data_IF_721292131874
#
_entry.id   IF_721292131874
#
_cell.length_a   1.000
_cell.length_b   1.000
_cell.length_c   1.000
_cell.angle_alpha   90.00
_cell.angle_beta   90.00
_cell.angle_gamma   90.00
#
_symmetry.space_group_name_H-M   'P 1'
#
loop_
_entity.id
_entity.type
_entity.pdbx_description
1 polymer ?
#
# COMPACT_ATOMS: atom_id res chain seq x y z
N UNK A 1 -27.14 -14.58 1.76
CA UNK A 1 -25.34 -14.38 1.95
C UNK A 1 -25.64 -12.87 0.89
N UNK A 2 -24.91 -11.84 1.78
CA UNK A 2 -25.31 -10.68 1.43
C UNK A 2 -23.58 -10.57 0.80
N UNK A 3 -23.30 -9.77 -0.11
CA UNK A 3 -22.24 -9.09 -0.84
C UNK A 3 -21.21 -8.33 -0.28
N UNK A 4 -21.68 -7.98 0.87
CA UNK A 4 -20.46 -6.66 1.48
C UNK A 4 -19.32 -7.03 2.70
N UNK A 5 -18.86 -8.40 2.26
CA UNK A 5 -18.11 -8.71 3.24
C UNK A 5 -16.63 -8.99 2.82
N UNK A 6 -16.09 -7.76 2.28
CA UNK A 6 -14.94 -7.54 1.95
C UNK A 6 -14.48 -6.42 3.33
N UNK A 7 -14.52 -6.96 4.28
CA UNK A 7 -14.04 -6.09 5.94
C UNK A 7 -12.26 -6.36 5.51
N UNK A 8 -11.82 -4.96 5.53
CA UNK A 8 -10.10 -4.61 5.80
C UNK A 8 -9.75 -5.30 7.20
N UNK A 9 -9.10 -6.42 7.37
CA UNK A 9 -8.12 -6.82 8.26
C UNK A 9 -7.98 -5.78 9.55
N UNK A 10 -7.09 -5.13 8.70
CA UNK A 10 -6.51 -4.01 8.95
C UNK A 10 -6.52 -2.79 8.46
N UNK A 11 -6.93 -1.80 9.29
CA UNK A 11 -6.84 -0.32 8.44
C UNK A 11 -6.00 0.90 9.74
N UNK A 12 -5.15 1.57 8.99
CA UNK A 12 -4.10 2.17 9.60
C UNK A 12 -4.25 3.71 9.05
N UNK A 13 -4.77 4.50 9.94
CA UNK A 13 -4.53 5.69 9.82
C UNK A 13 -2.94 6.65 9.61
N UNK A 14 -2.48 7.15 8.79
CA UNK A 14 -1.46 7.54 8.17
C UNK A 14 -1.44 9.30 8.81
N UNK A 15 -0.82 9.45 9.89
CA UNK A 15 -1.08 10.84 10.69
C UNK A 15 0.06 11.28 10.96
N UNK A 16 0.41 12.80 10.81
CA UNK A 16 1.27 13.18 11.06
C UNK A 16 1.19 14.18 12.83
N UNK A 17 2.15 14.29 13.84
CA UNK A 17 2.37 14.25 14.77
C UNK A 17 2.03 15.56 15.00
N UNK A 18 1.36 15.96 15.82
CA UNK A 18 0.91 17.71 16.56
C UNK A 18 2.23 18.61 16.04
N UNK A 19 2.17 19.87 15.95
CA UNK A 19 3.08 20.54 15.83
C UNK A 19 3.78 21.53 16.92
N UNK A 20 2.92 21.39 17.92
CA UNK A 20 2.85 22.94 19.39
C UNK A 20 2.04 21.63 20.07
N UNK A 21 2.65 22.18 21.58
CA UNK A 21 2.46 21.35 22.88
C UNK A 21 1.23 21.78 23.26
N UNK A 22 0.41 22.23 22.40
CA UNK A 22 -0.98 22.59 22.47
C UNK A 22 -1.69 21.79 21.70
N UNK A 23 -1.44 21.40 20.85
CA UNK A 23 -2.29 20.38 19.82
C UNK A 23 -2.32 18.65 20.20
N UNK A 24 -3.68 18.47 20.59
CA UNK A 24 -3.84 16.77 21.08
C UNK A 24 -3.57 16.25 19.96
N UNK A 25 -3.92 16.08 19.22
CA UNK A 25 -4.37 15.70 17.70
C UNK A 25 -3.94 16.18 16.72
N UNK A 26 -3.43 14.93 16.33
CA UNK A 26 -1.89 15.08 14.96
C UNK A 26 -3.04 15.00 13.46
N UNK A 27 -2.84 15.59 12.56
CA UNK A 27 -2.87 15.87 11.30
C UNK A 27 -3.05 14.41 10.26
N UNK A 28 -4.43 14.17 10.20
CA UNK A 28 -4.73 13.19 9.27
C UNK A 28 -3.77 13.74 7.98
N UNK A 29 -3.35 12.35 7.39
CA UNK A 29 -2.88 12.36 6.18
C UNK A 29 -3.22 11.15 5.18
N UNK A 30 -3.67 10.11 5.34
CA UNK A 30 -4.40 9.43 4.73
C UNK A 30 -5.04 8.02 4.97
N UNK A 31 -4.79 6.86 4.87
CA UNK A 31 -5.07 5.49 5.52
C UNK A 31 -4.65 4.78 4.12
N UNK A 32 -4.30 3.75 4.93
CA UNK A 32 -3.66 2.23 4.06
C UNK A 32 -4.36 0.77 4.98
N UNK A 33 -4.63 0.28 4.08
CA UNK A 33 -5.76 -0.88 4.46
C UNK A 33 -5.00 -2.19 3.77
N UNK A 34 -5.29 -3.43 4.67
CA UNK A 34 -4.68 -4.75 4.06
C UNK A 34 -5.97 -5.20 4.01
N UNK A 35 -6.58 -6.08 2.90
CA UNK A 35 -7.38 -6.60 2.38
C UNK A 35 -7.24 -8.32 3.47
N UNK A 36 -8.65 -8.72 3.86
CA UNK A 36 -8.66 -9.88 4.48
C UNK A 36 -8.70 -10.67 3.87
N UNK A 37 -7.72 -11.77 3.75
CA UNK A 37 -7.72 -13.34 2.91
C UNK A 37 -8.58 -14.26 4.31
N UNK A 38 -9.33 -15.71 3.53
CA UNK A 38 -9.90 -16.28 4.44
C UNK A 38 -8.82 -16.98 5.37
N UNK A 39 -9.57 -17.34 6.62
CA UNK A 39 -7.98 -17.75 7.60
C UNK A 39 -7.56 -19.17 6.42
N UNK A 40 -7.97 -20.32 5.96
CA UNK A 40 -7.51 -20.89 5.59
C UNK A 40 -6.26 -20.69 4.37
N UNK A 41 -6.14 -19.42 3.72
CA UNK A 41 -5.55 -18.81 2.85
C UNK A 41 -4.09 -18.50 3.67
N UNK A 42 -4.53 -18.38 4.51
CA UNK A 42 -2.65 -17.55 6.05
C UNK A 42 -1.37 -18.43 5.65
N UNK A 43 -1.56 -19.55 5.04
CA UNK A 43 -0.22 -20.48 4.45
C UNK A 43 0.24 -19.92 3.53
N UNK A 44 -0.28 -18.95 2.91
CA UNK A 44 -0.30 -18.63 1.05
C UNK A 44 0.98 -17.15 1.71
N UNK A 45 0.48 -16.18 2.72
CA UNK A 45 1.36 -15.32 3.13
C UNK A 45 1.31 -14.40 2.64
N UNK A 46 0.17 -14.28 1.66
CA UNK A 46 0.28 -13.02 0.61
C UNK A 46 -1.09 -12.18 1.22
N UNK A 47 -1.28 -10.55 0.46
CA UNK A 47 -2.75 -10.01 0.98
C UNK A 47 -2.51 -8.68 -0.10
N UNK A 48 -3.65 -8.56 -0.65
CA UNK A 48 -3.80 -7.06 -1.32
C UNK A 48 -3.89 -5.97 0.02
N UNK A 49 -3.02 -4.77 -0.62
CA UNK A 49 -3.15 -3.27 0.18
C UNK A 49 -3.81 -2.12 -0.59
N UNK A 50 -4.45 -1.33 0.00
CA UNK A 50 -4.81 0.03 -0.81
C UNK A 50 -4.35 0.73 -0.02
N UNK A 51 -4.07 1.90 -0.51
CA UNK A 51 -3.67 3.20 0.24
C UNK A 51 -4.10 4.82 -0.87
N UNK A 52 -4.87 5.29 0.30
CA UNK A 52 -5.79 6.88 -0.14
C UNK A 52 -4.49 7.58 0.79
N UNK A 53 -4.12 8.70 0.22
CA UNK A 53 -3.05 9.97 0.40
C UNK A 53 -4.19 11.41 -0.02
N UNK A 54 -4.25 12.14 1.33
CA UNK A 54 -5.32 12.95 0.83
C UNK A 54 -4.44 14.06 0.14
N UNK A 55 -5.04 15.09 -0.89
CA UNK A 55 -4.63 15.75 -1.87
C UNK A 55 -3.27 16.41 -1.73
N UNK A 56 -3.37 17.32 -0.32
CA UNK A 56 -2.86 18.07 0.19
C UNK A 56 -1.55 17.55 0.73
N UNK A 57 -1.59 16.18 0.69
CA UNK A 57 -0.15 15.41 1.45
C UNK A 57 0.18 14.57 0.24
N UNK A 58 -0.18 14.61 -1.10
CA UNK A 58 0.77 13.75 -2.18
C UNK A 58 1.69 14.85 -2.69
N UNK A 59 2.77 13.57 -3.31
CA UNK A 59 3.77 13.91 -3.48
C UNK A 59 4.97 14.30 -2.55
N UNK A 60 4.62 13.94 -1.43
CA UNK A 60 5.39 14.03 -0.01
C UNK A 60 5.68 13.29 0.62
N UNK A 61 6.21 11.92 -0.36
CA UNK A 61 6.83 10.60 0.26
C UNK A 61 6.14 10.00 1.40
N UNK A 62 4.80 10.17 1.84
CA UNK A 62 4.18 9.79 2.64
C UNK A 62 3.59 8.34 2.57
N UNK A 63 2.95 8.30 0.95
CA UNK A 63 2.56 7.15 0.51
C UNK A 63 3.83 6.31 0.36
N UNK A 64 4.76 6.33 0.43
CA UNK A 64 5.79 5.31 0.32
C UNK A 64 6.73 4.76 1.41
N UNK A 65 6.37 5.98 2.45
CA UNK A 65 6.95 5.16 3.58
C UNK A 65 5.70 4.58 4.38
N UNK A 66 4.42 4.63 4.23
CA UNK A 66 3.55 3.95 4.96
C UNK A 66 3.22 2.90 3.97
N UNK A 67 3.78 2.27 2.74
CA UNK A 67 3.86 0.98 2.64
C UNK A 67 4.96 0.04 2.87
N UNK A 68 6.54 1.05 2.92
CA UNK A 68 7.77 0.42 3.22
C UNK A 68 7.09 -0.05 4.76
N UNK A 69 6.82 0.39 5.67
CA UNK A 69 6.60 0.20 7.60
C UNK A 69 5.67 -0.92 7.37
N UNK A 70 4.50 -0.60 6.27
CA UNK A 70 3.39 -1.57 7.09
C UNK A 70 3.44 -2.71 6.19
N UNK A 71 3.56 -2.70 5.13
CA UNK A 71 3.57 -3.78 4.00
C UNK A 71 4.29 -5.32 4.22
N UNK A 72 5.58 -4.68 5.32
CA UNK A 72 6.72 -6.10 5.31
C UNK A 72 7.10 -5.97 6.64
N UNK A 73 6.93 -4.80 7.68
CA UNK A 73 7.58 -5.24 8.97
C UNK A 73 6.60 -5.62 10.14
N UNK A 74 5.51 -5.30 9.56
CA UNK A 74 4.37 -5.20 10.49
C UNK A 74 3.94 -6.45 10.41
N UNK A 75 3.80 -6.76 9.08
CA UNK A 75 2.20 -7.89 8.50
C UNK A 75 2.96 -9.22 8.33
N UNK A 76 4.37 -9.51 8.61
CA UNK A 76 5.04 -10.89 7.85
C UNK A 76 4.64 -11.59 7.21
N UNK A 77 4.25 -10.51 5.81
CA UNK A 77 4.01 -11.55 4.59
C UNK A 77 5.03 -11.67 3.75
N UNK A 78 4.81 -12.91 3.25
CA UNK A 78 5.96 -13.25 2.31
C UNK A 78 5.39 -12.52 0.73
N UNK A 79 4.44 -11.75 0.44
CA UNK A 79 3.95 -11.33 -0.42
C UNK A 79 3.00 -9.89 -0.25
N UNK A 80 3.13 -9.13 -1.07
CA UNK A 80 2.18 -7.95 -1.31
C UNK A 80 2.12 -7.44 -2.64
N UNK A 81 0.53 -7.18 -3.01
CA UNK A 81 0.03 -6.86 -3.88
C UNK A 81 -0.70 -5.44 -3.87
N UNK A 82 -0.84 -4.74 -5.03
CA UNK A 82 -1.50 -3.52 -5.12
C UNK A 82 -2.08 -3.39 -6.77
N UNK A 83 -2.89 -3.04 -6.44
CA UNK A 83 -3.51 -2.26 -7.59
C UNK A 83 -3.39 -0.95 -7.77
N UNK A 84 -3.52 -0.31 -9.43
CA UNK A 84 -3.71 0.89 -9.64
C UNK A 84 -4.25 0.70 -10.99
N UNK A 85 -5.01 2.20 -11.52
CA UNK A 85 -5.27 2.07 -12.67
C UNK A 85 -4.65 2.70 -13.23
N UNK A 86 -4.63 2.84 -14.83
CA UNK A 86 -3.98 3.42 -16.13
C UNK A 86 -3.54 4.59 -15.84
N UNK A 87 -4.68 5.49 -15.41
CA UNK A 87 -5.13 6.97 -15.20
C UNK A 87 -3.99 7.16 -14.16
N UNK A 88 -3.49 6.86 -13.48
CA UNK A 88 -3.02 7.17 -12.12
C UNK A 88 -1.39 6.70 -11.83
N UNK A 89 -1.09 7.54 -13.06
CA UNK A 89 0.27 7.54 -13.51
C UNK A 89 1.51 7.68 -12.09
N UNK A 90 0.79 8.45 -11.10
CA UNK A 90 1.51 8.87 -10.09
C UNK A 90 1.75 7.55 -8.70
N UNK A 91 0.39 6.85 -8.74
CA UNK A 91 0.37 5.28 -8.04
C UNK A 91 1.48 4.85 -8.55
N UNK A 92 1.65 4.61 -9.91
CA UNK A 92 2.16 3.31 -10.76
C UNK A 92 4.47 3.85 -10.63
N UNK A 93 4.50 4.99 -10.59
CA UNK A 93 5.86 5.25 -10.54
C UNK A 93 6.20 4.99 -9.06
N UNK A 94 5.27 5.56 -8.07
CA UNK A 94 5.68 5.12 -6.59
C UNK A 94 5.74 3.87 -6.62
N UNK A 95 4.74 2.96 -6.73
CA UNK A 95 5.14 1.52 -6.70
C UNK A 95 6.44 0.77 -7.67
N UNK A 96 6.72 1.27 -8.82
CA UNK A 96 8.04 0.69 -9.43
C UNK A 96 9.26 1.53 -8.60
N UNK A 97 8.82 2.50 -7.86
CA UNK A 97 10.07 3.30 -7.60
C UNK A 97 10.79 2.35 -6.28
N UNK A 98 9.24 1.79 -5.11
CA UNK A 98 9.34 1.25 -4.37
C UNK A 98 9.79 -0.41 -4.34
N UNK A 99 10.21 -0.88 -5.64
CA UNK A 99 10.47 -1.90 -6.42
C UNK A 99 9.35 -2.92 -6.52
N UNK A 100 8.02 -2.72 -6.33
CA UNK A 100 7.18 -3.07 -6.93
C UNK A 100 7.14 -3.67 -8.35
N UNK A 101 6.82 -4.87 -8.86
CA UNK A 101 6.77 -5.25 -10.80
C UNK A 101 5.61 -5.21 -11.06
N UNK A 102 5.18 -5.05 -12.30
CA UNK A 102 3.48 -5.39 -12.83
C UNK A 102 3.56 -6.43 -12.93
N UNK A 103 2.09 -7.34 -12.79
CA UNK A 103 2.62 -8.66 -12.52
C UNK A 103 1.14 -9.18 -13.97
N UNK A 104 0.28 -8.53 -13.97
CA UNK A 104 -1.07 -8.63 -14.83
C UNK A 104 -1.33 -6.96 -14.81
N UNK A 105 -2.42 -7.10 -16.11
CA UNK A 105 -3.20 -5.98 -16.30
C UNK A 105 -4.62 -6.81 -16.92
N UNK A 106 -5.36 -6.06 -16.72
CA UNK A 106 -6.91 -6.36 -16.38
C UNK A 106 -7.56 -5.08 -17.95
N UNK A 107 -7.37 -5.61 -18.88
CA UNK A 107 -8.03 -4.43 -19.92
C UNK A 107 -9.74 -4.54 -19.25
N UNK A 108 -9.65 -2.75 -19.97
CA UNK A 108 -11.39 -1.94 -19.43
C UNK A 108 -11.95 -3.05 -18.27
N UNK A 109 -11.09 -2.19 -16.98
CA UNK A 109 -11.56 -2.64 -15.74
C UNK A 109 -12.44 -1.42 -14.96
N UNK A 110 -12.04 -0.67 -15.59
CA UNK A 110 -13.12 0.96 -15.78
C UNK A 110 -13.72 1.87 -16.33
N UNK A 111 -14.55 1.78 -16.26
CA UNK A 111 -14.89 3.64 -16.55
C UNK A 111 -15.18 4.37 -15.96
N UNK A 112 -14.53 5.44 -16.03
CA UNK A 112 -14.46 6.76 -15.29
C UNK A 112 -14.20 7.81 -16.43
N UNK A 113 -14.56 8.91 -16.69
CA UNK A 113 -14.23 10.42 -16.82
C UNK A 113 -14.39 10.12 -19.04
N UNK A 114 -15.81 9.36 -19.06
CA UNK A 114 -15.96 8.74 -20.94
C UNK A 114 -15.02 7.74 -21.61
N UNK A 115 -13.92 7.07 -20.44
CA UNK A 115 -13.22 6.42 -21.21
C UNK A 115 -12.75 5.27 -20.16
N UNK A 116 -12.53 3.79 -21.02
CA UNK A 116 -11.83 2.61 -20.36
C UNK A 116 -10.53 2.69 -19.82
N UNK A 117 -10.90 2.50 -18.65
CA UNK A 117 -9.28 2.30 -17.85
C UNK A 117 -8.87 0.45 -17.40
N UNK A 118 -7.62 0.48 -17.95
CA UNK A 118 -7.02 -0.84 -17.37
C UNK A 118 -6.39 -1.03 -15.81
N UNK A 119 -6.86 -2.38 -15.13
CA UNK A 119 -6.60 -2.19 -13.99
C UNK A 119 -5.13 -2.74 -13.73
N UNK A 120 -4.05 -1.79 -13.18
CA UNK A 120 -2.45 -2.92 -12.95
C UNK A 120 -2.41 -3.29 -12.00
N UNK A 121 -1.81 -4.56 -11.74
CA UNK A 121 -1.89 -5.48 -10.74
C UNK A 121 0.12 -5.52 -10.14
N UNK A 122 0.40 -4.83 -9.13
CA UNK A 122 1.63 -4.67 -8.77
C UNK A 122 2.08 -5.50 -7.34
N UNK A 123 2.73 -6.46 -7.78
CA UNK A 123 3.49 -7.32 -6.58
C UNK A 123 4.98 -6.91 -6.19
N UNK A 124 4.89 -7.43 -4.85
CA UNK A 124 6.54 -7.27 -4.57
C UNK A 124 6.44 -8.57 -2.73
N UNK A 125 8.05 -9.10 -3.21
CA UNK A 125 8.16 -9.98 -2.48
C UNK A 125 8.96 -9.48 -1.50
N UNK A 126 9.04 -10.52 -0.13
CA UNK A 126 9.59 -9.96 0.93
C UNK A 126 10.83 -9.75 1.11
N UNK A 127 12.19 -10.94 -0.22
CA UNK A 127 13.12 -10.79 0.05
C UNK A 127 13.48 -9.95 -1.28
N UNK A 128 12.28 -9.26 -2.11
CA UNK A 128 12.97 -8.35 -2.96
C UNK A 128 12.64 -6.91 -1.94
N UNK A 129 11.69 -6.57 -0.95
CA UNK A 129 11.93 -5.69 -0.32
C UNK A 129 12.76 -5.66 0.31
N UNK A 130 13.39 -6.78 1.08
CA UNK A 130 14.41 -6.61 2.11
C UNK A 130 16.22 -6.38 1.19
N UNK A 131 16.13 -6.97 0.38
CA UNK A 131 16.77 -6.58 -0.41
C UNK A 131 17.11 -4.59 -1.22
N UNK A 132 16.01 -4.28 -1.29
CA UNK A 132 15.94 -2.71 -1.57
C UNK A 132 16.35 -2.03 -0.31
N UNK A 133 15.66 -2.37 0.52
CA UNK A 133 15.77 -1.61 2.12
C UNK A 133 17.61 -1.96 2.09
N UNK A 134 18.46 -2.72 2.38
CA UNK A 134 19.33 -2.83 2.43
C UNK A 134 20.36 -2.12 1.32
N UNK A 135 19.73 -2.23 0.11
CA UNK A 135 20.60 -1.24 -0.98
C UNK A 135 20.29 0.36 -0.45
N UNK A 136 19.60 0.81 -0.16
CA UNK A 136 19.09 2.25 0.57
C UNK A 136 19.64 2.35 1.93
N UNK A 137 20.64 1.46 2.38
CA UNK A 137 21.24 2.07 3.39
C UNK A 137 20.52 2.13 4.49
N UNK A 138 19.10 1.31 4.45
CA UNK A 138 18.22 1.40 6.04
C UNK A 138 18.49 0.42 6.63
N UNK A 139 18.73 0.60 8.23
CA UNK A 139 18.60 -0.41 9.05
C UNK A 139 17.11 -1.09 9.53
N UNK A 140 17.36 -2.42 9.12
CA UNK A 140 16.51 -2.92 9.62
C UNK A 140 16.32 -3.45 11.03
N UNK A 141 17.31 -3.52 11.64
CA UNK A 141 17.35 -3.72 13.39
C UNK A 141 16.50 -3.37 14.15
N UNK A 142 16.27 -2.12 13.98
CA UNK A 142 15.38 -1.29 14.75
C UNK A 142 13.64 -1.95 15.15
N UNK A 143 13.68 -3.27 14.68
CA UNK A 143 12.62 -3.75 14.55
C UNK A 143 12.30 -5.29 15.25
N UNK A 144 12.32 -5.44 16.49
CA UNK A 144 11.81 -6.78 17.09
C UNK A 144 10.98 -5.94 18.63
#
# INVERSE_FOLDING_TARGET
MSPFSHCPFLGVIICLPPTSETEIVGELVGILCLKANPPSWAVHGWTDISIDILKQHQRKEYGGEAIRWWAFQMAGLHRVQIQAFSFNTGAMRLYERLGFKEEGRIRDHMWLAGNWHDGLIYGILEDEWRREQRQAGRDLTSCV
#
